data_IF_551173782213
#
_entry.id   IF_551173782213
#
_cell.length_a   1.000
_cell.length_b   1.000
_cell.length_c   1.000
_cell.angle_alpha   90.00
_cell.angle_beta   90.00
_cell.angle_gamma   90.00
#
_symmetry.space_group_name_H-M   'P 1'
#
loop_
_entity.id
_entity.type
_entity.pdbx_description
1 polymer ?
#
# COMPACT_ATOMS: atom_id res chain seq x y z
N UNK A 1 -8.43 7.22 17.24
CA UNK A 1 -8.07 5.76 17.88
C UNK A 1 -7.34 5.40 16.67
N UNK A 2 -6.17 4.27 16.90
CA UNK A 2 -5.59 3.49 15.62
C UNK A 2 -6.48 2.20 15.68
N UNK A 3 -7.05 2.09 14.82
CA UNK A 3 -7.81 0.87 14.36
C UNK A 3 -7.43 -0.19 13.68
N UNK A 4 -5.87 0.30 13.43
CA UNK A 4 -5.10 -0.64 12.07
C UNK A 4 -3.59 -0.17 12.03
N UNK A 5 -2.90 -1.03 11.62
CA UNK A 5 -1.53 -0.57 11.73
C UNK A 5 -1.43 -1.87 9.79
N UNK A 6 0.14 -1.24 9.58
CA UNK A 6 0.14 -1.47 8.27
C UNK A 6 2.05 -2.01 8.43
N UNK A 7 2.36 -3.39 7.54
CA UNK A 7 3.97 -3.46 7.38
C UNK A 7 3.99 -3.43 6.20
N UNK A 8 5.16 -3.63 5.52
CA UNK A 8 5.64 -3.64 4.19
C UNK A 8 6.18 -5.43 4.52
N UNK A 9 6.68 -5.38 2.97
CA UNK A 9 7.85 -6.41 2.83
C UNK A 9 9.20 -5.88 2.51
N UNK A 10 9.61 -5.27 2.82
CA UNK A 10 11.06 -4.51 3.34
C UNK A 10 11.29 -4.24 1.47
N UNK A 11 12.09 -3.81 1.21
CA UNK A 11 13.12 -3.50 0.17
C UNK A 11 13.18 -4.26 -0.93
N UNK A 12 12.12 -5.53 -1.10
CA UNK A 12 12.39 -6.36 -2.30
C UNK A 12 10.69 -5.97 -3.22
N UNK A 13 11.12 -5.55 -4.46
CA UNK A 13 10.03 -5.43 -5.53
C UNK A 13 9.61 -6.48 -5.53
N UNK A 14 8.29 -7.40 -5.31
CA UNK A 14 7.33 -8.18 -6.15
C UNK A 14 6.31 -8.16 -6.78
N UNK A 15 6.08 -9.18 -7.64
CA UNK A 15 4.43 -9.34 -8.53
C UNK A 15 3.11 -8.88 -7.30
N UNK A 16 2.58 -8.83 -7.94
CA UNK A 16 1.17 -8.90 -7.11
C UNK A 16 0.59 -9.80 -6.16
N UNK A 17 0.96 -11.11 -7.02
CA UNK A 17 0.09 -12.14 -5.83
C UNK A 17 1.25 -12.59 -4.82
N UNK A 18 2.66 -12.30 -5.04
CA UNK A 18 3.51 -12.33 -3.98
C UNK A 18 3.83 -11.48 -2.91
N UNK A 19 3.04 -10.33 -3.30
CA UNK A 19 2.87 -9.46 -2.20
C UNK A 19 1.30 -9.76 -1.32
N UNK A 20 0.48 -10.36 -2.10
CA UNK A 20 -0.99 -10.99 -1.59
C UNK A 20 -0.06 -12.14 -0.35
N UNK A 21 0.40 -13.03 -1.08
CA UNK A 21 1.03 -14.62 -0.74
C UNK A 21 1.75 -13.92 0.96
N UNK A 22 2.45 -13.10 0.87
CA UNK A 22 3.29 -12.94 1.92
C UNK A 22 2.49 -11.71 2.93
N UNK A 23 1.60 -10.97 2.83
CA UNK A 23 0.31 -10.47 3.76
C UNK A 23 -0.19 -11.56 4.29
N UNK A 24 -0.25 -12.80 3.48
CA UNK A 24 -1.75 -13.71 3.99
C UNK A 24 -0.58 -15.03 5.04
N UNK A 25 0.73 -14.96 4.91
CA UNK A 25 1.37 -15.81 5.21
C UNK A 25 1.91 -14.89 6.72
N UNK A 26 1.86 -13.72 6.97
CA UNK A 26 2.17 -12.83 7.95
C UNK A 26 0.18 -12.68 8.83
N UNK A 27 -0.69 -13.81 8.19
CA UNK A 27 -1.90 -13.33 9.17
C UNK A 27 -2.56 -12.13 8.58
N UNK A 28 -2.36 -11.56 7.46
CA UNK A 28 -2.84 -9.71 7.26
C UNK A 28 -3.15 -9.79 5.80
N UNK A 29 -3.83 -8.88 5.51
CA UNK A 29 -4.31 -9.04 3.96
C UNK A 29 -3.50 -7.55 3.16
N UNK A 30 -3.39 -7.83 1.98
CA UNK A 30 -3.24 -6.36 1.33
C UNK A 30 -4.58 -5.26 0.96
N UNK A 31 -4.34 -3.97 1.75
CA UNK A 31 -4.88 -3.02 1.38
C UNK A 31 -5.37 -2.60 0.30
N UNK A 32 -6.69 -2.19 0.11
CA UNK A 32 -7.29 -1.36 -0.62
C UNK A 32 -6.78 -0.03 -0.76
N UNK A 33 -6.69 0.48 -2.69
CA UNK A 33 -6.72 1.59 -2.30
C UNK A 33 -6.92 2.76 -1.18
N UNK A 34 -8.46 2.90 -1.12
CA UNK A 34 -8.74 3.71 -0.07
C UNK A 34 -8.73 3.90 1.48
N UNK A 35 -7.79 2.65 1.30
CA UNK A 35 -7.09 2.29 2.95
C UNK A 35 -5.63 2.66 2.39
N UNK A 36 -4.90 3.03 1.29
CA UNK A 36 -3.70 3.61 1.60
C UNK A 36 -3.63 5.02 1.40
N UNK A 37 -5.07 5.80 0.28
CA UNK A 37 -5.11 6.97 -0.09
C UNK A 37 -6.29 7.45 -0.21
N UNK A 38 -6.41 8.97 -0.18
CA UNK A 38 -8.00 9.62 -0.36
C UNK A 38 -8.16 9.93 -1.72
N UNK A 39 -6.45 9.75 -2.59
CA UNK A 39 -6.23 10.56 -3.82
C UNK A 39 -5.20 11.47 -3.61
N UNK A 40 -4.39 11.89 -5.06
CA UNK A 40 -3.35 12.11 -5.49
C UNK A 40 -3.14 14.14 -4.71
N UNK A 41 -2.38 13.86 -3.23
CA UNK A 41 -1.86 15.03 -2.61
C UNK A 41 -3.20 14.78 -1.64
N UNK A 42 -3.85 14.42 -1.48
CA UNK A 42 -4.83 14.84 -0.60
C UNK A 42 -4.77 14.21 1.03
N UNK A 43 -4.99 15.27 2.00
CA UNK A 43 -4.62 14.91 3.67
C UNK A 43 -5.84 14.84 4.38
N UNK A 44 -5.85 14.13 4.66
CA UNK A 44 -7.25 13.69 5.72
C UNK A 44 -6.87 12.68 6.99
N UNK A 45 -7.43 13.25 8.50
CA UNK A 45 -7.27 12.72 9.38
C UNK A 45 -7.98 11.63 9.54
N UNK A 46 -7.82 10.27 9.84
CA UNK A 46 -8.88 9.14 9.73
C UNK A 46 -8.85 8.70 8.51
N UNK A 47 -8.09 8.72 7.12
CA UNK A 47 -7.82 8.57 5.73
C UNK A 47 -7.44 7.44 5.91
N UNK A 48 -6.65 7.35 4.88
CA UNK A 48 -5.58 5.82 4.24
C UNK A 48 -4.45 6.39 4.60
N UNK A 49 -3.55 5.66 4.46
CA UNK A 49 -2.31 5.38 5.13
C UNK A 49 -1.55 7.22 4.61
N UNK A 50 -1.02 7.39 3.40
CA UNK A 50 -0.81 8.41 3.01
C UNK A 50 -1.44 9.82 3.12
N UNK A 51 -2.57 9.45 3.02
CA UNK A 51 -3.94 10.73 3.65
C UNK A 51 -3.63 11.29 4.92
N UNK A 52 -3.62 10.50 6.24
CA UNK A 52 -3.37 10.53 7.38
C UNK A 52 -1.67 11.14 7.15
N UNK A 53 -0.50 10.50 6.99
CA UNK A 53 0.75 10.31 7.33
C UNK A 53 1.42 11.40 6.31
N UNK A 54 1.04 11.40 5.14
CA UNK A 54 1.74 11.50 4.03
C UNK A 54 2.76 10.78 3.42
N UNK A 55 3.95 11.51 2.73
CA UNK A 55 5.20 10.28 2.07
C UNK A 55 5.56 9.60 3.40
N UNK A 56 5.71 8.10 3.38
CA UNK A 56 5.55 7.26 3.97
C UNK A 56 7.42 7.07 4.25
N UNK A 57 7.97 7.47 2.74
CA UNK A 57 9.72 7.86 3.03
C UNK A 57 10.04 8.79 4.27
N UNK A 58 9.31 9.67 4.68
CA UNK A 58 9.66 10.72 5.90
C UNK A 58 9.76 9.99 7.19
N UNK A 59 9.40 8.93 7.49
CA UNK A 59 9.48 7.70 8.62
C UNK A 59 10.29 6.63 8.52
N UNK A 60 11.55 6.57 8.49
CA UNK A 60 12.73 5.92 8.46
C UNK A 60 12.74 4.71 9.31
N UNK A 61 12.34 5.15 10.55
CA UNK A 61 11.79 3.53 11.51
C UNK A 61 10.30 2.67 10.95
N UNK A 62 9.88 2.74 10.21
CA UNK A 62 8.78 2.67 9.79
C UNK A 62 8.51 1.34 8.46
N UNK A 63 9.54 1.20 7.84
CA UNK A 63 10.82 0.46 6.88
C UNK A 63 9.78 0.79 5.58
N UNK A 64 9.02 1.85 5.18
CA UNK A 64 8.06 2.42 4.26
C UNK A 64 9.56 3.36 3.38
N UNK A 65 9.05 3.04 1.98
CA UNK A 65 9.94 4.38 1.33
C UNK A 65 9.13 4.85 0.22
N UNK A 66 9.83 6.04 -0.46
CA UNK A 66 8.87 6.99 -1.21
C UNK A 66 8.99 6.10 -3.05
N UNK A 67 7.84 5.09 -2.73
CA UNK A 67 7.28 4.47 -3.79
C UNK A 67 5.81 4.14 -3.72
N UNK A 68 5.74 3.23 -5.45
CA UNK A 68 4.47 2.23 -5.58
C UNK A 68 4.62 0.94 -4.48
N UNK A 69 3.42 0.66 -4.10
CA UNK A 69 2.90 -0.12 -3.51
C UNK A 69 1.47 -0.87 -3.49
N UNK A 70 1.51 -2.06 -3.91
CA UNK A 70 0.46 -3.21 -4.24
C UNK A 70 -1.03 -2.91 -3.53
N UNK A 71 -1.94 -2.71 -4.21
CA UNK A 71 -3.53 -2.57 -3.41
C UNK A 71 -3.83 -4.39 -3.50
N UNK A 72 -5.13 -4.42 -2.76
CA UNK A 72 -5.59 -5.92 -3.05
C UNK A 72 -6.39 -6.12 -4.20
N UNK A 73 -6.58 -4.47 -5.20
CA UNK A 73 -7.58 -5.05 -6.00
C UNK A 73 -6.66 -4.96 -7.87
N UNK A 74 -7.84 -5.20 -8.13
CA UNK A 74 -7.60 -5.72 -9.70
C UNK A 74 -9.05 -5.36 -10.87
N UNK A 75 -8.45 -4.63 -12.11
CA UNK A 75 -9.54 -4.80 -13.02
C UNK A 75 -10.00 -5.66 -13.48
N UNK A 76 -9.97 -7.01 -13.12
CA UNK A 76 -10.32 -8.12 -13.86
C UNK A 76 -10.16 -8.62 -15.24
N UNK A 77 -8.95 -7.72 -16.14
CA UNK A 77 -8.42 -8.18 -16.93
C UNK A 77 -7.28 -8.37 -17.19
N UNK A 78 -6.33 -8.55 -15.79
CA UNK A 78 -5.08 -8.94 -15.49
C UNK A 78 -4.59 -7.85 -15.32
N UNK A 79 -4.75 -6.53 -15.15
CA UNK A 79 -4.22 -5.72 -14.45
C UNK A 79 -4.63 -4.86 -12.91
N UNK A 80 -3.42 -4.92 -12.26
CA UNK A 80 -3.37 -4.25 -10.60
C UNK A 80 -2.98 -3.22 -10.07
N UNK A 81 -4.18 -2.68 -9.01
CA UNK A 81 -3.94 -1.19 -8.63
C UNK A 81 -2.87 -0.89 -7.45
N UNK A 82 -2.10 -0.14 -7.72
CA UNK A 82 -0.97 0.42 -6.58
C UNK A 82 -1.26 1.77 -6.50
N UNK A 83 -0.56 2.68 -5.23
CA UNK A 83 -0.48 3.68 -4.56
C UNK A 83 0.99 4.17 -4.79
N UNK A 84 1.11 5.21 -5.62
CA UNK A 84 2.22 5.90 -4.51
C UNK A 84 2.09 6.75 -3.23
N UNK A 85 3.06 6.26 -2.43
CA UNK A 85 3.39 6.53 -0.67
C UNK A 85 4.29 8.15 -0.39
N UNK A 86 4.60 8.38 -1.82
CA UNK A 86 5.21 9.93 -1.72
C UNK A 86 4.24 10.72 -1.75
N UNK A 87 3.25 10.89 -2.61
CA UNK A 87 2.27 11.56 -2.94
C UNK A 87 0.84 11.09 -3.45
N UNK A 88 0.67 9.70 -2.61
CA UNK A 88 -0.66 9.34 -2.72
C UNK A 88 -1.93 9.09 -4.07
N UNK A 89 -0.65 9.21 -5.14
CA UNK A 89 -1.16 8.84 -6.60
C UNK A 89 -1.89 7.06 -6.92
N UNK A 90 -3.02 6.77 -7.31
CA UNK A 90 -3.29 5.56 -7.51
C UNK A 90 -2.84 5.01 -9.07
N UNK A 91 -2.52 4.38 -9.43
CA UNK A 91 -2.36 3.91 -10.69
C UNK A 91 -2.70 2.15 -11.00
N UNK A 92 -2.89 2.26 -12.43
CA UNK A 92 -3.16 0.34 -12.73
C UNK A 92 -1.96 -0.03 -13.35
N UNK A 93 -1.65 -1.38 -13.57
CA UNK A 93 -0.71 -1.81 -14.16
C UNK A 93 -0.61 -3.14 -14.28
N UNK A 94 -0.14 -4.30 -15.17
CA UNK A 94 0.42 -5.46 -15.61
C UNK A 94 1.65 -5.77 -16.65
N UNK A 95 2.38 -6.50 -16.56
CA UNK A 95 3.14 -6.77 -15.42
C UNK A 95 4.76 -5.94 -15.15
N UNK A 96 4.30 -5.76 -13.56
CA UNK A 96 5.38 -4.93 -12.82
C UNK A 96 5.68 -5.75 -11.83
N UNK A 97 6.93 -4.84 -11.37
CA UNK A 97 6.94 -4.95 -9.65
C UNK A 97 7.18 -4.44 -8.56
N UNK A 98 6.46 -4.14 -7.83
CA UNK A 98 6.14 -2.75 -6.75
C UNK A 98 6.59 -3.60 -5.17
N UNK A 99 6.42 -2.84 -4.20
CA UNK A 99 6.44 -2.93 -3.18
C UNK A 99 5.60 -3.81 -2.34
N UNK A 100 5.52 -4.46 -1.32
CA UNK A 100 4.28 -4.94 -0.96
C UNK A 100 3.95 -4.21 0.50
N UNK A 101 2.43 -4.21 0.89
CA UNK A 101 1.96 -3.57 1.87
C UNK A 101 0.90 -4.30 2.28
N UNK A 102 0.51 -4.63 3.51
CA UNK A 102 0.12 -5.37 4.58
C UNK A 102 -1.00 -4.03 5.56
N UNK A 103 -2.42 -4.56 5.97
CA UNK A 103 -3.33 -4.12 6.70
C UNK A 103 -3.59 -4.84 7.61
N UNK A 104 -3.94 -4.91 9.12
CA UNK A 104 -4.02 -5.47 10.32
C UNK A 104 -4.97 -4.08 10.61
N UNK A 105 -6.32 -5.13 10.75
CA UNK A 105 -7.09 -4.59 11.62
C UNK A 105 -7.34 -5.20 12.93
N UNK A 106 -7.64 -4.62 13.77
CA UNK A 106 -8.09 -5.00 15.36
C UNK A 106 -9.45 -5.19 15.46
#
# INVERSE_FOLDING_TARGET
MINSWFINNGNTKVTWDNASEWCANNGVQQPSRLQLTNGKGVRKAGGGLYAEWGPMGNYGSSGFINFNYWTSEGDGSGHHYFVGLDDGITGIVSPYNYYGVCRQSF
#
